data_IF_863163721927
#
_entry.id   IF_863163721927
#
_cell.length_a   1.000
_cell.length_b   1.000
_cell.length_c   1.000
_cell.angle_alpha   90.00
_cell.angle_beta   90.00
_cell.angle_gamma   90.00
#
_symmetry.space_group_name_H-M   'P 1'
#
loop_
_entity.id
_entity.type
_entity.pdbx_description
1 polymer ?
#
# COMPACT_ATOMS: atom_id res chain seq x y z
N UNK A 1 16.07 1.88 -17.75
CA UNK A 1 15.49 1.60 -17.62
C UNK A 1 14.36 0.88 -16.94
N UNK A 2 14.22 1.34 -16.16
CA UNK A 2 13.64 0.71 -16.17
C UNK A 2 12.83 0.92 -15.76
N UNK A 3 12.28 0.17 -15.84
CA UNK A 3 11.74 0.35 -15.87
C UNK A 3 10.55 0.53 -15.54
N UNK A 4 10.10 0.84 -15.33
CA UNK A 4 8.88 1.40 -14.96
C UNK A 4 8.05 1.11 -14.90
N UNK A 5 7.44 -0.27 -15.02
CA UNK A 5 6.61 -0.79 -14.31
C UNK A 5 5.62 -0.45 -13.07
N UNK A 6 6.31 -0.30 -12.45
CA UNK A 6 5.69 0.36 -10.96
C UNK A 6 6.09 1.89 -10.77
N UNK A 7 5.68 2.58 -11.58
CA UNK A 7 6.00 4.37 -11.77
C UNK A 7 4.64 5.40 -11.44
N UNK A 8 4.02 4.58 -11.01
CA UNK A 8 3.20 5.50 -9.79
C UNK A 8 3.05 4.51 -8.02
N UNK A 9 2.35 5.59 -7.52
CA UNK A 9 2.96 5.46 -6.01
C UNK A 9 1.16 5.70 -5.56
N UNK A 10 0.62 5.07 -4.34
CA UNK A 10 -0.31 5.67 -3.28
C UNK A 10 0.33 5.46 -1.76
N UNK A 11 -0.06 6.35 -1.24
CA UNK A 11 0.47 6.21 0.54
C UNK A 11 -0.84 6.49 1.27
N UNK A 12 -0.51 6.13 2.25
CA UNK A 12 -1.90 5.75 3.18
C UNK A 12 -1.38 5.64 5.00
N UNK A 13 -1.74 6.82 5.75
CA UNK A 13 -1.19 6.65 7.10
C UNK A 13 -2.37 5.42 7.91
N UNK A 14 -1.73 4.46 8.24
CA UNK A 14 -2.37 3.16 8.71
C UNK A 14 -2.17 2.65 10.42
N UNK A 15 -2.69 3.20 11.12
CA UNK A 15 -2.60 2.15 12.06
C UNK A 15 -1.39 0.80 12.56
N UNK A 16 -0.72 0.58 13.43
CA UNK A 16 0.35 -0.63 13.11
C UNK A 16 -0.78 -1.58 13.83
N UNK A 17 -1.58 -1.62 14.19
CA UNK A 17 -2.52 -2.80 15.12
C UNK A 17 -3.71 -3.36 13.70
N UNK A 18 -3.40 -2.38 12.47
CA UNK A 18 -3.95 -2.70 11.40
C UNK A 18 -3.14 -3.66 10.22
N UNK A 19 -1.89 -3.11 10.50
CA UNK A 19 -1.09 -3.63 9.25
C UNK A 19 -0.87 -4.98 8.87
N UNK A 20 -1.67 -6.09 10.06
CA UNK A 20 -1.67 -7.37 10.33
C UNK A 20 -2.78 -7.79 9.26
N UNK A 21 -4.06 -7.55 9.32
CA UNK A 21 -5.09 -7.47 8.35
C UNK A 21 -4.96 -6.81 7.05
N UNK A 22 -3.73 -5.75 6.39
CA UNK A 22 -3.08 -5.41 5.37
C UNK A 22 -2.59 -6.12 4.27
N UNK A 23 -1.29 -7.11 5.22
CA UNK A 23 -0.52 -8.03 5.33
C UNK A 23 -1.42 -9.08 4.76
N UNK A 24 -2.68 -9.48 5.35
CA UNK A 24 -3.28 -10.70 5.23
C UNK A 24 -3.92 -10.59 4.05
N UNK A 25 -4.59 -9.48 3.60
CA UNK A 25 -5.06 -9.09 2.46
C UNK A 25 -3.86 -8.94 1.04
N UNK A 26 -2.87 -8.66 1.32
CA UNK A 26 -2.28 -8.45 0.36
C UNK A 26 -1.48 -9.89 -0.15
N UNK A 27 -1.63 -10.43 0.46
CA UNK A 27 -0.80 -11.97 0.62
C UNK A 27 -1.60 -12.65 -0.52
N UNK A 28 -2.96 -12.24 -0.55
CA UNK A 28 -4.12 -13.31 -1.50
C UNK A 28 -3.86 -11.92 -2.98
N UNK A 29 -3.33 -10.98 -3.02
CA UNK A 29 -2.72 -10.07 -4.36
C UNK A 29 -2.28 -10.40 -5.26
N UNK A 30 -3.20 -10.77 -6.32
CA UNK A 30 -2.09 -11.49 -7.62
C UNK A 30 -1.40 -9.90 -8.70
N UNK A 31 -1.88 -9.13 -8.54
CA UNK A 31 -1.77 -7.98 -9.06
C UNK A 31 -0.31 -7.57 -8.33
N UNK A 32 0.79 -7.26 -9.40
CA UNK A 32 2.23 -7.04 -9.21
C UNK A 32 2.14 -5.67 -8.34
N UNK A 33 2.74 -5.18 -6.98
CA UNK A 33 3.08 -4.27 -6.55
C UNK A 33 4.39 -4.75 -5.66
N UNK A 34 4.63 -3.39 -5.15
CA UNK A 34 5.82 -3.30 -4.33
C UNK A 34 5.31 -2.10 -2.89
N UNK A 35 5.37 -2.74 -1.57
CA UNK A 35 5.00 -2.15 -0.87
C UNK A 35 6.18 -1.55 0.43
N UNK A 36 6.02 -0.40 0.82
CA UNK A 36 7.05 0.18 1.63
C UNK A 36 6.28 0.58 3.18
N UNK A 37 6.93 0.47 4.21
CA UNK A 37 5.71 0.64 5.50
C UNK A 37 7.13 1.70 6.22
N UNK A 38 7.04 2.51 6.33
CA UNK A 38 7.79 3.83 7.65
C UNK A 38 6.91 4.07 8.60
N UNK A 39 8.08 4.51 9.48
CA UNK A 39 6.87 4.98 10.76
C UNK A 39 6.68 6.08 10.29
N UNK A 40 5.37 6.53 10.89
CA UNK A 40 4.85 7.79 10.66
C UNK A 40 4.34 9.27 11.93
N UNK A 41 4.09 7.83 12.81
CA UNK A 41 3.57 8.69 14.66
C UNK A 41 3.88 7.64 15.09
N UNK A 42 3.67 7.37 16.67
CA UNK A 42 3.44 6.03 17.38
C UNK A 42 2.25 5.91 17.00
N UNK A 43 2.40 4.31 16.50
CA UNK A 43 1.17 3.65 16.42
C UNK A 43 0.72 3.78 15.22
N UNK A 44 1.51 4.50 14.10
CA UNK A 44 0.76 5.09 12.71
C UNK A 44 1.84 4.67 12.14
N UNK A 45 1.90 3.79 11.10
CA UNK A 45 2.70 3.67 10.13
C UNK A 45 2.34 4.17 8.69
N UNK A 46 3.41 4.64 7.90
CA UNK A 46 3.09 5.61 6.67
C UNK A 46 2.99 4.25 5.46
N UNK A 47 2.54 3.83 4.87
CA UNK A 47 1.78 2.66 3.89
C UNK A 47 2.19 3.70 2.58
N UNK A 48 2.75 2.86 1.50
CA UNK A 48 3.27 3.46 -0.06
C UNK A 48 3.24 2.11 -0.74
N UNK A 49 1.93 2.15 -1.58
CA UNK A 49 2.26 1.10 -2.75
C UNK A 49 2.67 1.72 -3.82
N UNK A 50 3.79 0.85 -4.78
CA UNK A 50 4.27 1.30 -6.02
C UNK A 50 3.69 0.30 -6.99
N UNK A 51 3.04 0.64 -7.89
CA UNK A 51 2.30 0.24 -8.79
C UNK A 51 2.27 0.74 -10.01
N UNK A 52 1.27 -0.10 -10.89
CA UNK A 52 1.30 0.36 -12.55
C UNK A 52 0.26 1.67 -12.48
N UNK A 53 -0.03 2.25 -13.65
CA UNK A 53 -0.67 3.08 -13.49
C UNK A 53 -2.54 2.91 -13.47
N UNK A 54 -2.63 1.78 -14.24
CA UNK A 54 -3.56 1.08 -14.35
C UNK A 54 -4.95 0.44 -12.92
N UNK A 55 -3.39 0.28 -12.06
CA UNK A 55 -3.53 -0.34 -10.70
C UNK A 55 -3.60 0.83 -9.68
N UNK A 56 -3.81 2.39 -10.09
CA UNK A 56 -2.79 3.18 -8.97
C UNK A 56 -4.78 2.89 -7.99
N UNK A 57 -5.58 3.15 -8.67
CA UNK A 57 -6.98 3.62 -7.95
C UNK A 57 -7.44 2.66 -7.32
N UNK A 58 -7.00 0.90 -7.59
CA UNK A 58 -7.55 0.13 -6.88
C UNK A 58 -6.56 -0.21 -5.64
N UNK A 59 -5.62 0.31 -5.52
CA UNK A 59 -4.64 0.49 -4.16
C UNK A 59 -5.05 1.27 -3.58
N UNK A 60 -5.30 2.37 -3.94
CA UNK A 60 -5.65 3.65 -3.50
C UNK A 60 -6.96 3.23 -2.70
N UNK A 61 -8.24 2.69 -3.26
CA UNK A 61 -9.01 2.07 -3.09
C UNK A 61 -9.23 0.98 -1.46
N UNK A 62 -8.12 0.45 -1.72
CA UNK A 62 -7.80 -0.86 -0.71
C UNK A 62 -6.95 -0.13 0.58
N UNK A 63 -6.14 1.16 0.38
CA UNK A 63 -5.62 1.18 1.50
C UNK A 63 -6.83 2.61 2.47
N UNK A 64 -7.63 2.90 1.87
CA UNK A 64 -8.56 3.87 2.37
C UNK A 64 -9.51 2.38 3.26
N UNK A 65 -9.65 1.34 2.94
CA UNK A 65 -10.33 0.84 3.81
C UNK A 65 -9.91 0.55 5.22
N UNK A 66 -8.17 0.88 5.07
CA UNK A 66 -7.78 0.73 6.06
C UNK A 66 -7.03 2.26 7.29
N UNK A 67 -7.69 2.82 6.89
CA UNK A 67 -6.94 4.72 7.09
C UNK A 67 -8.06 4.62 8.64
N UNK A 68 -9.19 4.55 8.58
CA UNK A 68 -10.37 4.67 8.95
C UNK A 68 -10.77 3.71 10.65
#
# INVERSE_FOLDING_TARGET
MKDGAFNNSVQAEIEAAKLRELYDRLDDEVTPYEMEVKRAAKGIRLVTISCDESNKDYFSTLLYGYTS
#
